data_IF_950280208027
#
_entry.id   IF_950280208027
#
_cell.length_a   1.000
_cell.length_b   1.000
_cell.length_c   1.000
_cell.angle_alpha   90.00
_cell.angle_beta   90.00
_cell.angle_gamma   90.00
#
_symmetry.space_group_name_H-M   'P 1'
#
loop_
_entity.id
_entity.type
_entity.pdbx_description
1 polymer ?
2 polymer ?
3 non-polymer ?
4 water ?
#
# COMPACT_ATOMS: atom_id res chain seq x y z
N UNK A 5 22.44 -10.23 13.34
CA UNK A 5 21.63 -9.95 14.52
C UNK A 5 20.84 -11.17 14.97
N UNK A 6 19.88 -10.94 15.87
CA UNK A 6 18.95 -11.99 16.27
C UNK A 6 17.62 -11.79 15.54
N UNK A 7 17.30 -12.74 14.69
CA UNK A 7 16.06 -12.68 13.92
C UNK A 7 15.12 -13.80 14.31
N UNK A 8 13.93 -13.41 14.76
CA UNK A 8 12.91 -14.37 15.12
C UNK A 8 11.92 -14.47 13.96
N UNK A 9 12.17 -15.40 13.05
CA UNK A 9 11.33 -15.51 11.86
C UNK A 9 10.00 -16.15 12.22
N UNK A 10 8.94 -15.64 11.61
CA UNK A 10 7.59 -16.12 11.84
C UNK A 10 7.09 -16.73 10.54
N UNK A 11 7.44 -18.00 10.37
CA UNK A 11 7.21 -18.73 9.14
C UNK A 11 6.63 -20.08 9.54
N UNK A 12 5.44 -20.39 9.05
CA UNK A 12 4.82 -21.68 9.41
C UNK A 12 5.37 -22.81 8.55
N UNK A 13 4.99 -24.05 8.89
CA UNK A 13 5.44 -25.22 8.15
C UNK A 13 4.50 -25.64 7.01
N UNK A 14 4.72 -26.84 6.49
CA UNK A 14 3.92 -27.36 5.40
C UNK A 14 2.78 -28.24 5.92
N UNK B 4 -21.06 15.61 -14.17
CA UNK B 4 -21.05 14.62 -13.10
C UNK B 4 -19.81 14.77 -12.24
N UNK B 5 -19.65 13.86 -11.29
CA UNK B 5 -18.51 13.87 -10.37
C UNK B 5 -17.40 12.96 -10.87
N UNK B 6 -16.30 13.54 -11.35
CA UNK B 6 -15.22 12.74 -11.93
C UNK B 6 -14.52 11.86 -10.90
N UNK B 7 -14.59 12.25 -9.63
CA UNK B 7 -13.96 11.47 -8.57
C UNK B 7 -14.70 10.15 -8.33
N UNK B 8 -15.96 10.07 -8.77
CA UNK B 8 -16.73 8.84 -8.59
C UNK B 8 -16.16 7.69 -9.43
N UNK B 9 -15.36 8.03 -10.42
CA UNK B 9 -14.66 7.02 -11.22
C UNK B 9 -13.80 6.08 -10.36
N UNK B 10 -13.37 6.58 -9.19
CA UNK B 10 -12.58 5.79 -8.26
C UNK B 10 -13.28 4.51 -7.81
N UNK B 11 -14.62 4.56 -7.76
CA UNK B 11 -15.40 3.47 -7.18
C UNK B 11 -16.23 2.71 -8.20
N UNK B 12 -16.07 3.02 -9.47
CA UNK B 12 -16.80 2.30 -10.50
C UNK B 12 -16.37 0.83 -10.48
N UNK B 13 -17.33 -0.08 -10.35
CA UNK B 13 -16.99 -1.50 -10.42
C UNK B 13 -16.22 -1.80 -11.70
N UNK B 14 -15.10 -2.50 -11.59
CA UNK B 14 -14.28 -2.79 -12.75
C UNK B 14 -13.10 -1.84 -12.94
N UNK B 15 -13.16 -0.66 -12.32
CA UNK B 15 -12.05 0.29 -12.41
C UNK B 15 -10.74 -0.24 -11.80
N UNK B 16 -9.60 0.03 -12.46
CA UNK B 16 -8.30 -0.40 -11.93
C UNK B 16 -7.51 0.76 -11.33
N UNK B 17 -7.16 0.62 -10.06
CA UNK B 17 -6.26 1.58 -9.43
C UNK B 17 -4.82 1.20 -9.74
N UNK B 18 -3.97 2.19 -9.85
CA UNK B 18 -2.54 1.95 -9.90
C UNK B 18 -1.97 1.82 -8.49
N UNK B 19 -1.18 0.77 -8.25
CA UNK B 19 -0.48 0.58 -6.98
C UNK B 19 1.02 0.66 -7.17
N UNK B 20 1.68 1.52 -6.38
CA UNK B 20 3.13 1.57 -6.37
C UNK B 20 3.66 0.68 -5.25
N UNK B 21 4.46 -0.33 -5.62
CA UNK B 21 5.01 -1.27 -4.66
C UNK B 21 6.49 -0.97 -4.49
N UNK B 22 6.94 -0.73 -3.25
CA UNK B 22 8.37 -0.45 -3.00
C UNK B 22 8.85 -1.40 -1.94
N UNK B 23 9.93 -2.12 -2.20
CA UNK B 23 10.45 -3.07 -1.23
C UNK B 23 11.77 -2.60 -0.64
N UNK B 24 11.95 -2.89 0.65
CA UNK B 24 13.13 -2.52 1.41
C UNK B 24 13.69 -3.72 2.10
N UNK B 25 14.99 -3.98 1.91
CA UNK B 25 15.66 -5.00 2.72
C UNK B 25 16.56 -4.28 3.71
N UNK B 26 16.32 -4.47 5.00
CA UNK B 26 17.10 -3.82 6.05
C UNK B 26 17.16 -2.32 5.78
N UNK B 27 16.02 -1.74 5.44
CA UNK B 27 15.94 -0.29 5.29
C UNK B 27 16.54 0.27 4.02
N UNK B 28 16.91 -0.60 3.09
CA UNK B 28 17.45 -0.18 1.80
C UNK B 28 16.45 -0.47 0.69
N UNK B 29 16.08 0.55 -0.09
CA UNK B 29 15.16 0.32 -1.20
C UNK B 29 15.79 -0.55 -2.28
N UNK B 30 15.16 -1.69 -2.58
CA UNK B 30 15.73 -2.63 -3.54
C UNK B 30 14.88 -2.85 -4.77
N UNK B 31 13.67 -2.31 -4.76
CA UNK B 31 12.70 -2.64 -5.80
C UNK B 31 11.56 -1.65 -5.79
N UNK B 32 11.12 -1.23 -6.97
CA UNK B 32 9.90 -0.44 -7.04
C UNK B 32 9.22 -0.73 -8.37
N UNK B 33 7.91 -0.95 -8.33
CA UNK B 33 7.14 -1.21 -9.54
C UNK B 33 5.73 -0.70 -9.36
N UNK B 34 5.17 -0.16 -10.43
CA UNK B 34 3.79 0.30 -10.43
C UNK B 34 2.92 -0.73 -11.16
N UNK B 35 1.81 -1.14 -10.52
CA UNK B 35 0.98 -2.22 -11.05
C UNK B 35 -0.46 -1.77 -11.20
N UNK B 36 -1.08 -2.05 -12.35
CA UNK B 36 -2.52 -1.91 -12.50
C UNK B 36 -3.00 -3.26 -13.03
N UNK B 37 -3.93 -3.89 -12.31
CA UNK B 37 -4.42 -5.22 -12.75
C UNK B 37 -5.79 -5.47 -12.15
N UNK B 38 -6.75 -5.98 -12.93
CA UNK B 38 -8.08 -6.23 -12.33
C UNK B 38 -7.99 -7.14 -11.10
N UNK B 39 -7.00 -8.02 -11.04
CA UNK B 39 -6.86 -8.96 -9.91
C UNK B 39 -6.07 -8.39 -8.75
N UNK B 40 -5.66 -7.13 -8.84
CA UNK B 40 -4.74 -6.58 -7.86
C UNK B 40 -3.36 -7.20 -8.03
N UNK B 41 -2.60 -7.26 -6.95
CA UNK B 41 -1.20 -7.67 -7.01
C UNK B 41 -0.90 -8.78 -6.02
N UNK B 42 0.21 -9.47 -6.24
CA UNK B 42 0.60 -10.55 -5.34
C UNK B 42 2.13 -10.53 -5.21
N UNK B 43 2.62 -10.21 -4.02
CA UNK B 43 4.05 -10.19 -3.76
C UNK B 43 4.60 -11.61 -3.67
N UNK B 44 5.64 -11.90 -4.44
CA UNK B 44 6.22 -13.25 -4.42
C UNK B 44 7.72 -13.20 -4.31
N UNK B 45 8.34 -14.33 -3.98
CA UNK B 45 9.77 -14.41 -3.82
C UNK B 45 10.39 -15.17 -4.97
N UNK B 46 9.55 -15.49 -5.96
CA UNK B 46 9.89 -16.29 -7.13
C UNK B 46 10.27 -17.73 -6.77
N UNK B 47 9.40 -18.38 -5.98
CA UNK B 47 9.38 -19.83 -5.90
C UNK B 47 8.48 -20.32 -7.03
N UNK B 48 8.36 -19.48 -8.05
CA UNK B 48 7.43 -19.62 -9.16
C UNK B 48 7.28 -21.05 -9.67
N UNK B 49 6.10 -21.62 -9.48
CA UNK B 49 5.01 -20.90 -8.83
C UNK B 49 3.68 -21.13 -9.50
N UNK B 50 2.64 -21.33 -8.70
CA UNK B 50 1.30 -21.60 -9.20
C UNK B 50 0.74 -20.38 -9.95
N UNK B 51 0.57 -20.52 -11.26
CA UNK B 51 0.10 -19.40 -12.07
C UNK B 51 -1.42 -19.26 -12.03
N UNK B 52 -2.09 -20.21 -11.39
CA UNK B 52 -3.53 -20.09 -11.20
C UNK B 52 -3.83 -19.25 -9.95
N UNK B 53 -2.81 -18.91 -9.18
CA UNK B 53 -3.01 -18.00 -8.06
C UNK B 53 -3.40 -16.62 -8.59
N UNK B 54 -4.26 -15.92 -7.85
CA UNK B 54 -4.72 -14.59 -8.29
C UNK B 54 -3.67 -13.49 -8.11
N UNK B 55 -3.80 -12.41 -8.86
CA UNK B 55 -2.95 -11.24 -8.67
C UNK B 55 -1.78 -11.18 -9.61
N UNK B 56 -1.43 -9.99 -10.06
CA UNK B 56 -0.25 -9.81 -10.89
C UNK B 56 0.96 -10.08 -10.01
N UNK B 57 1.79 -11.07 -10.38
CA UNK B 57 2.95 -11.40 -9.54
C UNK B 57 4.01 -10.31 -9.56
N UNK B 58 4.36 -9.84 -8.37
CA UNK B 58 5.37 -8.81 -8.19
C UNK B 58 6.55 -9.50 -7.51
N UNK B 59 7.62 -9.71 -8.25
CA UNK B 59 8.72 -10.53 -7.74
C UNK B 59 9.73 -9.68 -6.97
N UNK B 60 9.81 -9.93 -5.67
CA UNK B 60 10.82 -9.28 -4.83
C UNK B 60 12.19 -9.88 -5.16
N UNK B 61 13.18 -9.03 -5.43
CA UNK B 61 14.43 -9.50 -6.01
C UNK B 61 15.32 -10.26 -5.03
N UNK B 62 16.08 -11.22 -5.55
CA UNK B 62 17.07 -11.88 -4.71
C UNK B 62 18.11 -10.86 -4.28
N UNK B 63 18.56 -10.91 -3.01
CA UNK B 63 19.50 -9.91 -2.49
C UNK B 63 20.84 -9.87 -3.20
N UNK B 64 21.20 -10.91 -3.94
CA UNK B 64 22.49 -10.98 -4.61
C UNK B 64 23.48 -11.79 -3.79
N UNK B 65 24.47 -12.37 -4.45
CA UNK B 65 25.36 -13.31 -3.76
C UNK B 65 26.70 -12.72 -3.35
N UNK B 66 26.75 -11.42 -3.10
CA UNK B 66 28.00 -10.81 -2.69
C UNK B 66 28.46 -11.33 -1.31
N UNK B 67 29.77 -11.38 -1.09
CA UNK B 67 30.29 -11.60 0.26
C UNK B 67 29.84 -10.45 1.14
N UNK B 68 29.75 -9.28 0.54
CA UNK B 68 29.31 -8.10 1.23
C UNK B 68 27.91 -8.25 1.80
N UNK B 69 27.78 -8.08 3.11
CA UNK B 69 26.48 -8.16 3.79
C UNK B 69 25.88 -9.57 3.71
N UNK B 70 26.73 -10.58 3.54
CA UNK B 70 26.19 -11.91 3.21
C UNK B 70 25.29 -12.45 4.33
N UNK B 71 25.61 -12.11 5.57
CA UNK B 71 24.86 -12.63 6.71
C UNK B 71 23.39 -12.24 6.70
N UNK B 72 23.09 -10.96 6.85
CA UNK B 72 21.69 -10.54 6.88
C UNK B 72 21.00 -10.77 5.54
N UNK B 73 21.74 -10.73 4.44
CA UNK B 73 21.12 -10.96 3.15
C UNK B 73 20.73 -12.42 2.98
N UNK B 74 21.43 -13.34 3.67
CA UNK B 74 21.05 -14.74 3.62
C UNK B 74 19.75 -14.96 4.42
N UNK B 75 19.53 -14.12 5.42
CA UNK B 75 18.25 -14.12 6.14
C UNK B 75 17.14 -13.60 5.24
N UNK B 76 17.42 -12.53 4.50
CA UNK B 76 16.43 -12.03 3.56
C UNK B 76 16.09 -13.10 2.54
N UNK B 77 17.11 -13.73 1.98
CA UNK B 77 16.87 -14.75 0.98
C UNK B 77 16.04 -15.89 1.57
N UNK B 78 16.26 -16.24 2.84
CA UNK B 78 15.47 -17.30 3.45
C UNK B 78 14.00 -16.90 3.54
N UNK B 79 13.74 -15.69 4.01
CA UNK B 79 12.37 -15.20 4.09
C UNK B 79 11.70 -15.21 2.70
N UNK B 80 12.39 -14.70 1.69
CA UNK B 80 11.85 -14.70 0.33
C UNK B 80 11.54 -16.11 -0.17
N UNK B 81 12.39 -17.07 0.21
CA UNK B 81 12.22 -18.43 -0.27
C UNK B 81 11.01 -19.10 0.39
N UNK B 82 10.54 -18.51 1.48
CA UNK B 82 9.38 -19.07 2.18
C UNK B 82 8.08 -18.31 1.88
N UNK B 83 8.15 -17.30 1.03
CA UNK B 83 6.96 -16.52 0.67
C UNK B 83 5.87 -17.37 0.02
N UNK B 84 6.27 -18.43 -0.69
CA UNK B 84 5.33 -19.32 -1.34
C UNK B 84 4.33 -18.54 -2.20
N UNK B 85 3.04 -18.83 -2.03
CA UNK B 85 1.99 -18.12 -2.76
C UNK B 85 2.06 -16.61 -2.57
N UNK B 86 2.62 -16.16 -1.46
CA UNK B 86 2.91 -14.75 -1.30
C UNK B 86 1.85 -13.92 -0.60
N UNK B 87 1.83 -12.63 -0.91
CA UNK B 87 0.96 -11.68 -0.22
C UNK B 87 0.10 -10.98 -1.26
N UNK B 88 -1.20 -11.29 -1.27
CA UNK B 88 -2.11 -10.65 -2.24
C UNK B 88 -2.73 -9.37 -1.69
N UNK B 89 -2.89 -8.37 -2.56
CA UNK B 89 -3.55 -7.11 -2.21
C UNK B 89 -4.41 -6.71 -3.38
N UNK B 90 -5.68 -6.40 -3.14
CA UNK B 90 -6.58 -6.03 -4.21
C UNK B 90 -7.71 -5.14 -3.72
N UNK B 91 -8.42 -4.52 -4.66
CA UNK B 91 -9.52 -3.63 -4.33
C UNK B 91 -10.85 -4.27 -4.67
N UNK B 92 -11.82 -4.08 -3.79
CA UNK B 92 -13.22 -4.40 -4.11
C UNK B 92 -14.10 -3.36 -3.43
N UNK B 93 -14.81 -2.58 -4.24
CA UNK B 93 -15.63 -1.51 -3.68
C UNK B 93 -14.74 -0.43 -3.08
N UNK B 94 -15.10 0.05 -1.90
CA UNK B 94 -14.33 1.14 -1.31
C UNK B 94 -13.24 0.58 -0.40
N UNK B 95 -13.02 -0.73 -0.49
CA UNK B 95 -12.06 -1.40 0.38
C UNK B 95 -10.87 -2.00 -0.37
N UNK B 96 -9.70 -1.94 0.29
CA UNK B 96 -8.54 -2.73 -0.11
C UNK B 96 -8.49 -3.96 0.78
N UNK B 97 -8.18 -5.10 0.19
CA UNK B 97 -8.17 -6.39 0.87
C UNK B 97 -6.81 -7.04 0.74
N UNK B 98 -6.38 -7.76 1.76
CA UNK B 98 -5.14 -8.51 1.67
C UNK B 98 -5.29 -9.96 2.14
N UNK B 99 -4.40 -10.82 1.68
CA UNK B 99 -4.48 -12.23 2.04
C UNK B 99 -3.10 -12.83 1.92
N UNK B 100 -2.73 -13.67 2.90
CA UNK B 100 -1.44 -14.32 2.86
C UNK B 100 -1.60 -15.70 2.24
N UNK B 101 -0.85 -15.98 1.18
CA UNK B 101 -1.04 -17.20 0.42
C UNK B 101 0.15 -18.14 0.56
N UNK B 102 1.12 -17.74 1.36
CA UNK B 102 2.28 -18.56 1.62
C UNK B 102 2.52 -18.72 3.11
N UNK B 103 3.77 -18.96 3.49
CA UNK B 103 4.09 -19.36 4.85
C UNK B 103 4.58 -18.23 5.76
N UNK B 104 4.83 -17.04 5.21
CA UNK B 104 5.39 -15.95 6.02
C UNK B 104 4.29 -15.15 6.71
N UNK B 105 4.24 -15.22 8.04
CA UNK B 105 3.33 -14.35 8.78
C UNK B 105 3.65 -12.91 8.42
N UNK B 106 2.61 -12.14 8.10
CA UNK B 106 2.81 -10.76 7.62
C UNK B 106 1.92 -9.80 8.39
N UNK B 107 2.51 -8.72 8.91
CA UNK B 107 1.76 -7.72 9.65
C UNK B 107 1.70 -6.45 8.84
N UNK B 108 0.63 -5.67 9.03
CA UNK B 108 0.44 -4.49 8.21
C UNK B 108 -0.01 -3.28 9.03
N UNK B 109 0.23 -2.10 8.48
CA UNK B 109 -0.33 -0.87 9.04
C UNK B 109 -0.50 0.14 7.93
N UNK B 110 -1.48 1.02 8.07
CA UNK B 110 -1.60 2.19 7.21
C UNK B 110 -0.83 3.32 7.89
N UNK B 111 0.14 3.88 7.17
CA UNK B 111 1.16 4.73 7.78
C UNK B 111 1.52 5.91 6.88
N UNK B 112 2.51 6.68 7.33
CA UNK B 112 3.13 7.71 6.50
C UNK B 112 3.92 7.12 5.34
N UNK B 113 4.11 7.92 4.28
CA UNK B 113 4.94 7.49 3.16
C UNK B 113 6.32 7.01 3.57
N UNK B 114 6.96 7.72 4.50
CA UNK B 114 8.37 7.44 4.73
C UNK B 114 8.67 6.62 5.99
N UNK B 115 7.66 6.40 6.82
CA UNK B 115 7.88 5.75 8.12
C UNK B 115 6.78 4.75 8.42
N UNK B 116 7.11 3.45 8.41
CA UNK B 116 6.04 2.47 8.58
C UNK B 116 5.49 2.43 9.98
N UNK B 117 6.33 2.70 10.98
CA UNK B 117 5.95 2.39 12.36
C UNK B 117 5.89 3.59 13.31
N UNK B 118 4.80 4.33 13.22
CA UNK B 118 4.30 5.14 14.34
C UNK B 118 3.01 5.87 13.99
N UNK B 119 1.89 5.17 14.14
CA UNK B 119 1.88 3.76 14.49
C UNK B 119 1.96 3.40 15.96
N UNK B 120 0.87 2.86 16.49
CA UNK B 120 0.90 2.29 17.81
C UNK B 120 0.79 0.77 17.67
N UNK B 121 1.80 0.19 17.02
CA UNK B 121 1.78 -1.23 16.71
C UNK B 121 1.17 -1.44 15.33
N UNK B 122 1.07 -2.71 14.90
CA UNK B 122 0.47 -2.93 13.57
C UNK B 122 -1.04 -2.78 13.63
N UNK B 123 -1.66 -2.49 12.49
CA UNK B 123 -3.12 -2.46 12.44
C UNK B 123 -3.67 -3.88 12.45
N UNK B 124 -2.85 -4.86 12.06
CA UNK B 124 -3.29 -6.25 12.12
C UNK B 124 -2.32 -7.23 11.48
N UNK B 125 -2.69 -8.51 11.51
CA UNK B 125 -1.97 -9.54 10.76
C UNK B 125 -2.79 -9.93 9.53
N UNK B 126 -2.14 -10.00 8.38
CA UNK B 126 -2.83 -10.44 7.16
C UNK B 126 -3.29 -11.89 7.33
N UNK B 127 -4.59 -12.15 7.11
CA UNK B 127 -5.08 -13.50 7.34
C UNK B 127 -4.74 -14.44 6.19
N UNK B 128 -4.82 -15.72 6.51
CA UNK B 128 -4.62 -16.81 5.59
C UNK B 128 -5.99 -17.43 5.34
N UNK B 129 -6.20 -17.95 4.14
CA UNK B 129 -7.42 -18.71 3.78
C UNK B 129 -8.68 -17.87 3.63
N UNK B 130 -8.63 -16.60 4.01
CA UNK B 130 -9.73 -15.69 3.73
C UNK B 130 -9.16 -14.30 3.59
N UNK B 131 -9.93 -13.38 3.04
CA UNK B 131 -9.43 -12.03 2.84
C UNK B 131 -9.59 -11.21 4.13
N UNK B 132 -8.75 -10.18 4.26
CA UNK B 132 -8.86 -9.25 5.37
C UNK B 132 -8.84 -7.82 4.86
N UNK B 133 -9.74 -6.98 5.37
CA UNK B 133 -9.80 -5.60 4.95
C UNK B 133 -8.62 -4.85 5.54
N UNK B 134 -7.91 -4.10 4.71
CA UNK B 134 -6.75 -3.36 5.22
C UNK B 134 -6.90 -1.85 5.01
N UNK B 135 -7.89 -1.44 4.21
CA UNK B 135 -8.07 -0.01 3.97
C UNK B 135 -9.47 0.33 3.51
N UNK B 136 -10.07 1.35 4.13
CA UNK B 136 -11.41 1.79 3.78
C UNK B 136 -11.33 3.22 3.25
N UNK B 137 -11.71 3.42 2.00
CA UNK B 137 -11.64 4.75 1.38
C UNK B 137 -12.58 5.75 2.04
N UNK B 138 -13.65 5.26 2.66
CA UNK B 138 -14.65 6.11 3.27
C UNK B 138 -14.10 7.09 4.31
N UNK B 139 -13.54 6.57 5.40
CA UNK B 139 -12.92 7.41 6.43
C UNK B 139 -11.76 8.24 5.88
N UNK B 140 -11.04 7.71 4.89
CA UNK B 140 -9.96 8.46 4.27
C UNK B 140 -10.48 9.75 3.65
N UNK B 141 -11.58 9.65 2.90
CA UNK B 141 -12.15 10.83 2.24
C UNK B 141 -12.70 11.83 3.25
N UNK B 142 -13.35 11.33 4.29
CA UNK B 142 -13.80 12.18 5.40
C UNK B 142 -12.63 12.98 5.97
N UNK B 143 -11.51 12.28 6.20
CA UNK B 143 -10.34 12.93 6.77
C UNK B 143 -9.66 13.87 5.78
N UNK B 144 -9.74 13.52 4.50
CA UNK B 144 -9.21 14.38 3.46
C UNK B 144 -9.99 15.70 3.41
N UNK B 145 -11.31 15.61 3.53
CA UNK B 145 -12.14 16.82 3.57
C UNK B 145 -11.76 17.70 4.75
N UNK B 146 -11.58 17.07 5.92
CA UNK B 146 -11.15 17.78 7.11
C UNK B 146 -9.81 18.49 6.87
N UNK B 147 -8.91 17.78 6.20
CA UNK B 147 -7.58 18.28 5.85
C UNK B 147 -7.68 19.56 5.01
N UNK B 148 -8.58 19.56 4.02
CA UNK B 148 -8.75 20.74 3.17
C UNK B 148 -9.34 21.94 3.89
N UNK B 149 -9.97 21.70 5.03
CA UNK B 149 -10.58 22.78 5.80
C UNK B 149 -9.64 23.33 6.87
N UNK B 150 -8.41 22.80 6.90
CA UNK B 150 -7.40 23.25 7.84
C UNK B 150 -7.48 22.58 9.20
N UNK B 151 -8.40 21.64 9.35
CA UNK B 151 -8.79 21.18 10.68
C UNK B 151 -8.23 19.82 11.08
N UNK B 152 -7.33 19.25 10.27
CA UNK B 152 -6.81 17.94 10.60
C UNK B 152 -5.52 17.64 9.89
N UNK B 153 -4.92 16.51 10.23
CA UNK B 153 -3.64 16.13 9.66
C UNK B 153 -3.79 15.54 8.26
N UNK B 154 -2.67 15.44 7.56
CA UNK B 154 -2.65 14.79 6.25
C UNK B 154 -3.07 13.33 6.41
N UNK B 155 -4.11 12.91 5.69
CA UNK B 155 -4.61 11.54 5.87
C UNK B 155 -3.64 10.50 5.30
N UNK B 156 -3.51 9.39 6.01
CA UNK B 156 -2.52 8.37 5.65
C UNK B 156 -3.10 7.35 4.68
N UNK B 157 -2.28 6.92 3.73
CA UNK B 157 -2.75 5.97 2.70
C UNK B 157 -1.68 4.94 2.33
N UNK B 158 -0.51 5.00 2.96
CA UNK B 158 0.55 4.07 2.61
C UNK B 158 0.42 2.78 3.40
N UNK B 159 0.22 1.68 2.70
CA UNK B 159 0.14 0.38 3.35
C UNK B 159 1.53 -0.20 3.51
N UNK B 160 1.91 -0.53 4.74
CA UNK B 160 3.22 -1.13 4.96
C UNK B 160 3.06 -2.56 5.47
N UNK B 161 3.82 -3.47 4.88
CA UNK B 161 3.79 -4.88 5.27
C UNK B 161 5.14 -5.30 5.78
N UNK B 162 5.15 -5.91 6.96
CA UNK B 162 6.35 -6.50 7.54
C UNK B 162 6.26 -8.01 7.34
N UNK B 163 7.19 -8.57 6.56
CA UNK B 163 7.10 -9.96 6.10
C UNK B 163 8.01 -10.90 6.88
N UNK B 164 7.42 -11.88 7.56
CA UNK B 164 8.14 -12.96 8.23
C UNK B 164 8.76 -12.61 9.57
N UNK B 165 8.45 -11.41 10.08
CA UNK B 165 8.89 -10.98 11.39
C UNK B 165 7.77 -10.21 12.10
N UNK B 166 7.89 -10.07 13.42
CA UNK B 166 6.91 -9.29 14.17
C UNK B 166 6.97 -7.84 13.71
N UNK B 167 5.85 -7.12 13.84
CA UNK B 167 5.85 -5.69 13.54
C UNK B 167 6.90 -4.98 14.42
N UNK B 168 7.72 -4.09 13.83
CA UNK B 168 8.76 -3.42 14.61
C UNK B 168 8.24 -2.27 15.47
N UNK B 169 7.45 -2.57 16.49
CA UNK B 169 6.99 -1.54 17.40
C UNK B 169 8.13 -1.12 18.32
N UNK B 170 8.36 0.19 18.43
CA UNK B 170 9.43 0.74 19.26
C UNK B 170 10.83 0.18 18.92
N UNK B 171 11.01 -0.17 17.65
CA UNK B 171 12.30 -0.59 17.10
C UNK B 171 12.51 0.13 15.77
N UNK B 172 13.78 0.40 15.40
CA UNK B 172 14.00 0.97 14.06
C UNK B 172 13.51 0.03 12.97
N UNK B 173 12.64 0.53 12.09
CA UNK B 173 12.05 -0.34 11.08
C UNK B 173 13.09 -0.89 10.11
N UNK B 174 14.20 -0.18 10.01
CA UNK B 174 15.28 -0.55 9.09
C UNK B 174 15.99 -1.84 9.53
N UNK B 175 15.72 -2.32 10.74
CA UNK B 175 16.26 -3.60 11.19
C UNK B 175 15.52 -4.78 10.57
N UNK B 176 14.33 -4.52 10.06
CA UNK B 176 13.52 -5.62 9.53
C UNK B 176 14.02 -6.09 8.17
N UNK B 177 13.98 -7.40 7.96
CA UNK B 177 14.53 -7.97 6.76
C UNK B 177 13.79 -7.57 5.50
N UNK B 178 12.46 -7.68 5.55
CA UNK B 178 11.64 -7.43 4.36
C UNK B 178 10.43 -6.58 4.72
N UNK B 179 10.47 -5.30 4.30
CA UNK B 179 9.36 -4.38 4.50
C UNK B 179 8.90 -3.94 3.12
N UNK B 180 7.59 -3.92 2.91
CA UNK B 180 7.08 -3.56 1.60
C UNK B 180 6.02 -2.48 1.78
N UNK B 181 6.18 -1.39 1.03
CA UNK B 181 5.20 -0.30 1.01
C UNK B 181 4.35 -0.41 -0.24
N UNK B 182 3.03 -0.29 -0.09
CA UNK B 182 2.17 -0.23 -1.25
C UNK B 182 1.35 1.04 -1.17
N UNK B 183 1.50 1.90 -2.17
CA UNK B 183 0.73 3.14 -2.24
C UNK B 183 -0.23 3.11 -3.42
N UNK B 184 -1.54 3.22 -3.14
CA UNK B 184 -2.50 3.46 -4.22
C UNK B 184 -2.26 4.90 -4.67
N UNK B 185 -1.75 5.09 -5.89
CA UNK B 185 -1.22 6.40 -6.23
C UNK B 185 -2.33 7.43 -6.41
N UNK B 186 -3.58 6.98 -6.58
CA UNK B 186 -4.69 7.94 -6.61
C UNK B 186 -4.77 8.70 -5.28
N UNK B 187 -4.49 8.02 -4.19
CA UNK B 187 -4.66 8.64 -2.87
C UNK B 187 -3.54 9.64 -2.61
N UNK B 188 -2.34 9.27 -3.04
CA UNK B 188 -1.20 10.20 -2.96
C UNK B 188 -1.54 11.48 -3.73
N UNK B 189 -2.13 11.30 -4.92
CA UNK B 189 -2.51 12.44 -5.75
C UNK B 189 -3.59 13.29 -5.11
N UNK B 190 -4.57 12.63 -4.48
CA UNK B 190 -5.66 13.37 -3.83
C UNK B 190 -5.14 14.23 -2.68
N UNK B 191 -4.16 13.70 -1.93
CA UNK B 191 -3.61 14.47 -0.82
C UNK B 191 -2.78 15.66 -1.33
N UNK B 192 -1.99 15.41 -2.36
CA UNK B 192 -1.20 16.48 -2.98
C UNK B 192 -2.10 17.59 -3.51
N UNK B 193 -3.21 17.20 -4.13
CA UNK B 193 -4.18 18.14 -4.68
C UNK B 193 -4.80 19.02 -3.58
N UNK B 194 -4.99 18.43 -2.41
CA UNK B 194 -5.51 19.18 -1.27
C UNK B 194 -4.52 20.23 -0.80
N UNK B 195 -3.23 19.88 -0.84
CA UNK B 195 -2.17 20.77 -0.35
C UNK B 195 -1.97 22.00 -1.23
N UNK B 196 -2.22 21.86 -2.53
CA UNK B 196 -2.04 22.96 -3.47
C UNK B 196 -3.33 23.74 -3.64
N UNK B 197 -4.42 23.17 -3.14
CA UNK B 197 -5.73 23.79 -3.25
C UNK B 197 -5.84 25.14 -2.58
N UNK B 198 -5.27 25.24 -1.38
CA UNK B 198 -5.33 26.48 -0.63
C UNK B 198 -4.39 27.56 -1.13
N UNK B 199 -3.62 27.26 -2.18
CA UNK B 199 -2.76 28.25 -2.81
C UNK B 199 -3.59 29.44 -3.27
N UNK B 200 -4.73 29.14 -3.87
CA UNK B 200 -5.72 30.15 -4.25
C UNK B 200 -7.04 29.50 -4.66
N UNK B 201 -7.73 30.14 -5.59
CA UNK B 201 -8.95 29.57 -6.17
C UNK B 201 -8.77 29.39 -7.67
N UNK B 202 -7.52 29.34 -8.11
CA UNK B 202 -7.19 29.00 -9.49
C UNK B 202 -7.23 27.49 -9.67
N UNK B 203 -7.03 27.02 -10.90
CA UNK B 203 -7.13 25.60 -11.18
C UNK B 203 -5.80 24.89 -10.98
N UNK B 204 -5.87 23.71 -10.38
CA UNK B 204 -4.71 22.83 -10.28
C UNK B 204 -5.06 21.49 -10.93
N UNK B 205 -4.05 20.79 -11.39
CA UNK B 205 -4.26 19.51 -12.06
C UNK B 205 -4.04 18.33 -11.12
N UNK B 206 -4.99 17.40 -11.12
CA UNK B 206 -4.80 16.17 -10.38
C UNK B 206 -4.94 14.97 -11.32
N UNK B 207 -3.94 14.10 -11.28
CA UNK B 207 -3.93 12.86 -12.05
C UNK B 207 -4.29 11.72 -11.10
N UNK B 208 -5.45 11.10 -11.31
CA UNK B 208 -5.91 10.06 -10.41
C UNK B 208 -5.16 8.74 -10.57
N UNK B 209 -4.42 8.59 -11.66
CA UNK B 209 -3.69 7.33 -11.90
C UNK B 209 -4.60 6.11 -11.79
N UNK B 210 -5.77 6.17 -12.43
CA UNK B 210 -6.66 5.02 -12.50
C UNK B 210 -7.02 4.77 -13.95
N UNK B 211 -7.51 3.57 -14.25
CA UNK B 211 -7.74 3.14 -15.64
C UNK B 211 -8.75 4.01 -16.37
N UNK B 212 -8.50 4.23 -17.66
CA UNK B 212 -9.39 5.00 -18.51
C UNK B 212 -9.76 6.35 -17.91
N UNK B 213 -8.76 7.03 -17.36
CA UNK B 213 -8.98 8.30 -16.69
C UNK B 213 -8.07 9.39 -17.24
N UNK B 214 -8.55 10.62 -17.17
CA UNK B 214 -7.82 11.79 -17.66
C UNK B 214 -7.48 12.72 -16.49
N UNK B 215 -6.30 13.36 -16.54
CA UNK B 215 -5.94 14.37 -15.55
C UNK B 215 -6.99 15.47 -15.45
N UNK B 216 -7.40 15.78 -14.22
CA UNK B 216 -8.46 16.75 -13.99
C UNK B 216 -7.89 18.12 -13.61
N UNK B 217 -8.43 19.17 -14.20
CA UNK B 217 -8.05 20.53 -13.82
C UNK B 217 -9.20 21.16 -13.03
N UNK B 218 -8.97 21.37 -11.74
CA UNK B 218 -10.04 21.79 -10.84
C UNK B 218 -9.64 22.95 -9.95
N UNK B 219 -10.60 23.83 -9.65
CA UNK B 219 -10.39 24.84 -8.62
C UNK B 219 -10.51 24.17 -7.26
N UNK B 220 -10.05 24.85 -6.22
CA UNK B 220 -10.15 24.32 -4.87
C UNK B 220 -11.60 24.07 -4.49
N UNK B 221 -12.48 24.99 -4.90
CA UNK B 221 -13.90 24.85 -4.61
C UNK B 221 -14.50 23.65 -5.31
N UNK B 222 -14.17 23.48 -6.60
CA UNK B 222 -14.63 22.33 -7.36
C UNK B 222 -14.21 21.03 -6.68
N UNK B 223 -12.94 20.98 -6.29
CA UNK B 223 -12.35 19.78 -5.70
C UNK B 223 -13.05 19.40 -4.40
N UNK B 224 -13.21 20.40 -3.52
CA UNK B 224 -13.85 20.17 -2.23
C UNK B 224 -15.30 19.75 -2.43
N UNK B 225 -15.97 20.33 -3.42
CA UNK B 225 -17.35 19.98 -3.73
C UNK B 225 -17.47 18.53 -4.18
N UNK B 226 -16.56 18.11 -5.05
CA UNK B 226 -16.55 16.72 -5.53
C UNK B 226 -16.27 15.73 -4.40
N UNK B 227 -15.36 16.08 -3.50
CA UNK B 227 -15.04 15.20 -2.37
C UNK B 227 -16.27 14.99 -1.51
N UNK B 228 -17.01 16.07 -1.26
CA UNK B 228 -18.22 16.00 -0.43
C UNK B 228 -19.27 15.11 -1.11
N UNK B 229 -19.48 15.34 -2.40
CA UNK B 229 -20.41 14.51 -3.16
C UNK B 229 -19.97 13.05 -3.18
N UNK B 230 -18.67 12.83 -3.34
CA UNK B 230 -18.13 11.48 -3.34
C UNK B 230 -18.45 10.77 -2.02
N UNK B 231 -18.26 11.47 -0.91
CA UNK B 231 -18.39 10.86 0.40
C UNK B 231 -19.86 10.57 0.73
N UNK B 232 -20.77 11.31 0.09
CA UNK B 232 -22.20 11.12 0.30
C UNK B 232 -22.70 9.76 -0.23
N UNK B 233 -22.03 9.26 -1.26
CA UNK B 233 -22.42 8.00 -1.88
C UNK B 233 -21.68 6.79 -1.34
N UNK B 234 -20.74 7.00 -0.43
CA UNK B 234 -19.96 5.90 0.12
C UNK B 234 -20.62 5.27 1.33
N UNK B 235 -20.13 4.10 1.72
CA UNK B 235 -20.70 3.33 2.81
C UNK B 235 -20.04 3.63 4.15
N UNK B 236 -20.87 3.91 5.15
CA UNK B 236 -20.39 4.03 6.52
C UNK B 236 -21.33 3.25 7.43
N UNK B 237 -20.81 2.74 8.54
CA UNK B 237 -21.60 1.92 9.44
C UNK B 237 -22.47 2.77 10.37
X LIG C 1 -5.91 9.40 8.98
X LIG C 1 -6.83 9.07 7.83
X LIG C 1 -5.76 10.89 9.12
X LIG C 1 -6.48 8.83 10.27
X LIG C 1 -4.56 8.76 8.73
X LIG D 1 0.61 16.80 9.67
X LIG D 1 0.13 15.78 8.68
X LIG D 1 0.89 16.17 11.01
X LIG D 1 -0.49 17.80 9.90
X LIG D 1 1.84 17.50 9.14
X LIG E 1 -3.14 21.75 11.15
X LIG E 1 -3.88 20.48 10.83
X LIG E 1 -2.86 21.81 12.63
X LIG E 1 -3.97 22.95 10.72
X LIG E 1 -1.83 21.78 10.39
#
# INVERSE_FOLDING_TARGET
STLTEEFELLISNSEDDWE
SEFENPLKRLLVPGEEWEFEVTAFYRGRQVFQQTISCPEGLRLVGSEVGDRTLPGWPVTLPDPGMSLTDRGVMSYVRHVLSCLGGGLALWRAGQWLWAQRLGHCHTYWAVSEELLPNSGHGPDGEVPKDKEGGVFDLGPFIVDLITFTEGSGRSPRYALWFCVGESWPQDQPWTKRLVMVKVVPTCLRALVEMARVGGASSLENTVDLHISNSHPLSLTSDQYKAYLQDLVEGMDFQGPGES
PO4 P O1 O2 O3 O4
PO4 P O1 O2 O3 O4
PO4 P O1 O2 O3 O4
#
